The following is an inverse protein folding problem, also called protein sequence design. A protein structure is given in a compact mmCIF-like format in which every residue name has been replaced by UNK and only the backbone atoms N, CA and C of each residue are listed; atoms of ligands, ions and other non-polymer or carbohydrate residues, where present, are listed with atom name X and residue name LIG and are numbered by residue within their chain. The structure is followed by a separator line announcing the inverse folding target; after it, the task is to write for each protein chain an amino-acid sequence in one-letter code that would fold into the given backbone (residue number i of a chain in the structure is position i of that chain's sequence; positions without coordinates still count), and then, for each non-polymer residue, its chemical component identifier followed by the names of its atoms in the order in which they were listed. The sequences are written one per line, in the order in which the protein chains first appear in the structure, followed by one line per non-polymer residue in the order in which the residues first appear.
data_IF_560329772744
#
_entry.id   IF_560329772744
#
_cell.length_a   1.000
_cell.length_b   1.000
_cell.length_c   1.000
_cell.angle_alpha   90.00
_cell.angle_beta   90.00
_cell.angle_gamma   90.00
#
_symmetry.space_group_name_H-M   'P 1'
#
loop_
_entity.id
_entity.type
_entity.pdbx_description
1 polymer ?
#
# COMPACT_ATOMS: atom_id res chain seq x y z
N UNK A 1 13.16 -17.03 -20.88
CA UNK A 1 13.04 -15.90 -19.61
C UNK A 1 11.70 -15.51 -19.75
N UNK A 2 11.09 -15.78 -18.71
CA UNK A 2 9.50 -15.58 -18.14
C UNK A 2 9.15 -14.75 -18.41
N UNK A 3 8.64 -13.91 -18.72
CA UNK A 3 8.31 -12.46 -18.48
C UNK A 3 6.93 -12.21 -18.41
N UNK A 4 7.29 -13.02 -16.42
CA UNK A 4 6.51 -12.98 -15.34
C UNK A 4 5.87 -11.54 -15.09
N UNK A 5 5.74 -10.45 -16.40
CA UNK A 5 5.60 -8.85 -15.89
C UNK A 5 3.95 -8.78 -16.20
N UNK A 6 3.59 -8.79 -14.98
CA UNK A 6 2.45 -7.94 -14.59
C UNK A 6 0.84 -8.10 -14.74
N UNK A 7 -0.13 -8.88 -13.98
CA UNK A 7 -0.72 -9.09 -14.22
C UNK A 7 -1.52 -8.31 -13.25
N UNK A 8 -1.00 -7.37 -12.23
CA UNK A 8 -1.26 -6.42 -11.68
C UNK A 8 -0.97 -5.30 -11.30
N UNK A 9 -1.13 -4.03 -11.37
CA UNK A 9 -1.00 -2.89 -11.50
C UNK A 9 -0.18 -2.25 -10.18
N UNK A 10 0.85 -1.68 -10.16
CA UNK A 10 1.45 -1.37 -8.98
C UNK A 10 1.90 0.01 -8.74
N UNK A 11 1.17 0.98 -9.59
CA UNK A 11 1.23 2.17 -9.60
C UNK A 11 -0.35 2.82 -9.15
N UNK A 12 0.18 3.97 -8.05
CA UNK A 12 -0.65 4.01 -7.06
C UNK A 12 -1.20 5.45 -7.93
N UNK A 13 -2.26 5.53 -7.86
CA UNK A 13 -3.50 7.01 -8.51
C UNK A 13 -3.32 7.97 -7.59
N UNK A 14 -3.94 9.12 -7.77
CA UNK A 14 -3.94 10.38 -6.53
C UNK A 14 -5.40 9.71 -6.73
N UNK A 15 -5.87 9.92 -5.30
CA UNK A 15 -6.96 9.40 -4.80
C UNK A 15 -7.94 10.40 -4.84
N UNK A 16 -8.91 10.52 -4.46
CA UNK A 16 -10.14 11.42 -5.05
C UNK A 16 -10.34 12.45 -2.81
N UNK A 17 -9.97 13.15 -3.03
CA UNK A 17 -10.54 13.76 -1.79
C UNK A 17 -11.93 13.94 -1.58
N UNK A 18 -12.88 12.84 -1.10
CA UNK A 18 -13.97 12.90 -1.25
C UNK A 18 -14.37 11.43 -1.12
N UNK A 19 -14.61 11.18 0.48
CA UNK A 19 -14.68 9.78 0.81
C UNK A 19 -16.12 8.85 0.78
N UNK A 20 -16.73 9.41 0.28
CA UNK A 20 -18.26 9.37 0.28
C UNK A 20 -18.71 9.35 -0.96
N UNK A 21 -17.97 9.82 -2.18
CA UNK A 21 -18.57 9.67 -3.22
C UNK A 21 -19.05 7.99 -3.88
N UNK A 22 -20.13 8.27 -4.36
CA UNK A 22 -20.84 7.21 -4.50
C UNK A 22 -20.00 6.58 -5.99
N UNK A 23 -20.12 5.02 -5.70
CA UNK A 23 -18.61 4.40 -6.61
C UNK A 23 -19.63 3.01 -7.39
N UNK A 24 -19.71 3.47 -8.94
CA UNK A 24 -20.54 2.43 -9.69
C UNK A 24 -19.84 2.11 -10.53
N UNK A 25 -19.22 0.54 -10.86
CA UNK A 25 -18.29 0.39 -11.45
C UNK A 25 -18.28 0.27 -12.76
N UNK A 26 -19.61 0.12 -13.46
CA UNK A 26 -19.62 0.25 -14.80
C UNK A 26 -19.80 1.53 -15.34
N UNK A 27 -20.49 2.69 -14.85
CA UNK A 27 -20.08 4.04 -14.88
C UNK A 27 -18.76 4.28 -15.10
N UNK A 28 -17.95 3.98 -14.13
CA UNK A 28 -16.53 4.19 -14.07
C UNK A 28 -15.53 3.90 -15.14
N UNK A 29 -16.08 2.51 -15.37
CA UNK A 29 -15.20 1.66 -16.65
C UNK A 29 -15.49 2.05 -18.28
N UNK A 30 -16.90 2.71 -18.27
CA UNK A 30 -17.33 3.09 -19.25
C UNK A 30 -16.98 4.61 -19.86
N UNK A 31 -16.71 5.61 -18.47
CA UNK A 31 -16.07 6.87 -18.75
C UNK A 31 -14.64 6.36 -19.01
N UNK A 32 -13.68 5.59 -18.23
CA UNK A 32 -12.04 5.55 -18.64
C UNK A 32 -12.22 5.00 -19.91
N UNK A 33 -12.76 3.82 -20.38
CA UNK A 33 -12.75 3.46 -21.65
C UNK A 33 -12.87 4.41 -23.32
N UNK A 34 -13.87 5.56 -22.48
CA UNK A 34 -14.28 6.59 -23.33
C UNK A 34 -12.41 7.69 -23.18
N UNK A 35 -12.32 7.56 -22.26
CA UNK A 35 -11.40 8.62 -21.50
C UNK A 35 -9.74 8.63 -21.81
N UNK A 36 -9.64 6.84 -22.59
CA UNK A 36 -8.39 6.14 -22.69
C UNK A 36 -8.61 5.99 -24.19
N UNK A 37 -9.46 6.37 -24.54
CA UNK A 37 -9.79 5.46 -26.19
C UNK A 37 -9.49 4.08 -26.79
N UNK A 38 -10.03 3.68 -25.56
CA UNK A 38 -10.19 2.00 -25.51
C UNK A 38 -11.67 1.50 -26.03
N UNK A 39 -12.04 1.54 -27.48
CA UNK A 39 -12.95 1.74 -28.25
C UNK A 39 -12.94 -0.14 -28.81
N UNK A 40 -12.25 -0.89 -29.11
CA UNK A 40 -12.20 -2.20 -29.73
C UNK A 40 -11.20 -3.26 -28.65
N UNK A 41 -10.49 -2.42 -27.99
CA UNK A 41 -9.28 -3.33 -27.00
C UNK A 41 -8.98 -2.30 -25.89
N UNK A 42 -8.69 -3.33 -24.44
CA UNK A 42 -7.64 -2.54 -23.39
C UNK A 42 -6.62 -1.67 -23.56
N UNK A 43 -6.38 -0.28 -23.83
CA UNK A 43 -5.30 0.43 -23.76
C UNK A 43 -4.45 0.33 -22.89
N UNK A 44 -3.08 0.78 -22.63
CA UNK A 44 -2.06 1.06 -21.98
C UNK A 44 -2.60 1.86 -20.69
N UNK A 45 -3.68 2.37 -21.11
CA UNK A 45 -3.89 3.96 -20.29
C UNK A 45 -5.34 3.24 -19.34
N UNK A 46 -6.00 2.23 -20.33
CA UNK A 46 -7.03 1.84 -19.43
C UNK A 46 -6.49 0.67 -17.92
N UNK A 47 -5.16 0.10 -18.80
CA UNK A 47 -5.02 -1.16 -17.44
C UNK A 47 -5.06 -0.45 -16.11
N UNK A 48 -3.99 1.03 -16.28
CA UNK A 48 -4.56 1.57 -14.69
C UNK A 48 -5.33 1.97 -13.99
N UNK A 49 -6.34 1.68 -14.24
CA UNK A 49 -7.68 2.11 -13.63
C UNK A 49 -8.12 0.66 -13.18
N UNK A 50 -7.62 -0.23 -12.97
CA UNK A 50 -7.99 -1.78 -12.57
C UNK A 50 -6.55 -2.20 -11.82
N UNK A 51 -6.64 -3.07 -11.04
CA UNK A 51 -5.65 -3.74 -10.29
C UNK A 51 -5.41 -4.87 -10.72
N UNK A 52 -6.37 -5.34 -11.09
CA UNK A 52 -5.77 -6.83 -12.37
C UNK A 52 -6.25 -6.89 -13.58
N UNK A 53 -5.54 -7.73 -14.30
CA UNK A 53 -5.67 -8.14 -15.67
C UNK A 53 -5.44 -9.77 -15.58
N UNK A 54 -5.89 -9.87 -16.55
CA UNK A 54 -5.77 -11.57 -17.02
C UNK A 54 -4.79 -11.31 -18.34
N UNK A 55 -3.20 -11.83 -18.35
CA UNK A 55 -2.34 -12.09 -19.27
C UNK A 55 -2.89 -12.93 -20.25
N UNK A 56 -3.57 -14.19 -20.28
CA UNK A 56 -4.07 -14.74 -21.52
C UNK A 56 -5.10 -14.03 -22.01
N UNK A 57 -5.95 -12.76 -21.66
CA UNK A 57 -7.65 -12.51 -22.01
C UNK A 57 -6.83 -10.56 -22.05
N UNK A 58 -5.64 -9.73 -22.29
CA UNK A 58 -5.16 -8.78 -22.37
C UNK A 58 -5.79 -8.03 -22.79
N UNK A 59 -6.54 -8.28 -24.25
CA UNK A 59 -6.33 -7.90 -25.63
C UNK A 59 -8.30 -7.83 -24.99
N UNK A 60 -9.16 -8.30 -23.94
CA UNK A 60 -10.18 -8.39 -23.62
C UNK A 60 -10.37 -7.44 -22.88
N UNK A 61 -11.67 -6.97 -22.75
CA UNK A 61 -12.27 -6.03 -21.51
C UNK A 61 -12.65 -6.91 -20.71
N UNK A 62 -13.36 -7.84 -20.52
CA UNK A 62 -14.01 -9.12 -19.89
C UNK A 62 -12.21 -9.98 -18.77
N UNK A 63 -10.89 -9.91 -19.51
CA UNK A 63 -10.03 -9.90 -18.60
C UNK A 63 -9.53 -8.67 -17.57
N UNK A 64 -10.26 -7.76 -17.83
CA UNK A 64 -9.97 -6.88 -16.58
C UNK A 64 -10.54 -6.92 -15.19
N UNK A 65 -10.20 -6.98 -13.91
CA UNK A 65 -10.55 -6.78 -12.99
C UNK A 65 -10.63 -5.87 -12.13
N UNK A 66 -11.42 -5.78 -11.04
CA UNK A 66 -10.79 -5.08 -9.42
C UNK A 66 -10.47 -3.69 -10.20
N UNK A 67 -11.58 -2.96 -10.91
CA UNK A 67 -11.60 -1.54 -10.86
C UNK A 67 -11.83 -0.41 -9.81
N UNK A 68 -10.79 0.57 -9.98
CA UNK A 68 -10.71 0.99 -8.68
C UNK A 68 -10.71 2.70 -9.15
N UNK A 69 -10.74 2.89 -10.14
CA UNK A 69 -10.95 4.44 -10.77
C UNK A 69 -11.72 4.98 -11.54
N UNK A 70 -12.00 6.13 -11.35
CA UNK A 70 -13.05 7.40 -12.34
C UNK A 70 -12.11 8.28 -13.31
N UNK A 71 -12.65 9.09 -13.86
CA UNK A 71 -12.31 9.96 -14.98
C UNK A 71 -12.74 11.48 -14.06
N UNK A 72 -11.89 11.80 -13.71
CA UNK A 72 -12.07 13.43 -12.48
C UNK A 72 -11.17 14.59 -13.11
N UNK A 73 -11.75 15.33 -13.89
CA UNK A 73 -11.30 16.22 -14.33
C UNK A 73 -10.02 15.99 -15.69
N UNK A 74 -10.31 15.14 -16.36
CA UNK A 74 -9.57 14.99 -17.19
C UNK A 74 -8.44 14.11 -16.87
N UNK A 75 -8.16 13.25 -16.02
CA UNK A 75 -6.75 12.09 -15.03
C UNK A 75 -7.86 11.31 -14.42
N UNK A 76 -7.17 10.20 -14.26
CA UNK A 76 -7.40 8.67 -13.64
C UNK A 76 -7.47 8.91 -12.24
N UNK A 77 -8.71 9.01 -11.35
CA UNK A 77 -8.11 9.22 -9.67
C UNK A 77 -8.78 7.77 -9.31
N UNK A 78 -8.31 7.30 -7.97
CA UNK A 78 -8.83 6.47 -7.06
C UNK A 78 -10.09 6.55 -6.38
N UNK A 79 -10.76 5.72 -6.34
CA UNK A 79 -12.33 6.63 -5.76
C UNK A 79 -12.22 5.59 -4.51
N UNK A 80 -12.09 5.93 -2.77
CA UNK A 80 -12.10 6.06 -2.07
C UNK A 80 -13.38 4.90 -1.91
N UNK A 81 -14.46 4.76 -2.17
CA UNK A 81 -15.36 3.65 -2.39
C UNK A 81 -15.46 2.27 -3.03
N UNK A 82 -14.29 2.27 -4.30
CA UNK A 82 -13.85 1.31 -5.08
C UNK A 82 -12.70 0.88 -4.33
N UNK A 83 -12.33 1.30 -3.71
CA UNK A 83 -10.64 1.02 -2.92
C UNK A 83 -11.41 -0.21 -1.55
N UNK A 84 -12.43 0.90 -0.98
CA UNK A 84 -13.83 -0.51 0.18
C UNK A 84 -14.35 -1.35 -0.36
N UNK A 85 -14.32 -1.11 -1.65
CA UNK A 85 -15.64 -2.63 -2.44
C UNK A 85 -13.98 -3.82 -3.33
N UNK A 86 -12.98 -3.25 -3.89
CA UNK A 86 -12.36 -4.24 -3.79
C UNK A 86 -11.48 -5.12 -2.75
N UNK A 87 -11.45 -4.46 -1.77
CA UNK A 87 -10.97 -4.69 -0.10
C UNK A 87 -11.93 -5.77 0.32
N UNK A 88 -13.42 -5.61 0.02
CA UNK A 88 -14.18 -6.23 0.40
C UNK A 88 -14.36 -7.81 -0.28
N UNK A 89 -14.12 -7.31 -1.81
CA UNK A 89 -13.83 -8.82 -2.78
C UNK A 89 -13.02 -9.30 -1.82
N UNK A 90 -11.60 -8.99 -1.96
CA UNK A 90 -10.43 -10.05 -1.37
C UNK A 90 -10.83 -10.49 -0.23
N UNK A 91 -11.42 -10.10 0.88
CA UNK A 91 -11.58 -10.46 2.00
C UNK A 91 -12.75 -11.45 1.87
N UNK A 92 -13.70 -12.15 0.73
CA UNK A 92 -14.42 -12.91 0.08
C UNK A 92 -15.82 -12.54 0.26
N UNK A 93 -16.09 -11.14 0.24
CA UNK A 93 -17.57 -10.54 -0.27
C UNK A 93 -17.92 -10.87 -1.19
N UNK A 94 -19.45 -11.32 -1.26
CA UNK A 94 -19.69 -11.03 -2.75
C UNK A 94 -19.07 -12.32 -3.30
N UNK A 95 -18.82 -13.36 -2.89
CA UNK A 95 -17.94 -15.11 -3.16
C UNK A 95 -16.63 -14.56 -3.70
N UNK A 96 -16.04 -13.84 -3.60
CA UNK A 96 -14.58 -13.30 -3.50
C UNK A 96 -14.45 -13.00 -5.10
N UNK A 97 -12.64 -13.48 -5.72
CA UNK A 97 -12.61 -13.19 -6.62
C UNK A 97 -11.53 -14.09 -7.09
N UNK A 98 -11.66 -15.01 -8.16
CA UNK A 98 -10.85 -16.10 -8.06
C UNK A 98 -9.57 -15.06 -9.26
N UNK A 99 -7.79 -15.15 -8.29
CA UNK A 99 -6.90 -14.82 -9.07
C UNK A 99 -5.80 -15.56 -8.52
N UNK A 100 -4.54 -15.70 -9.02
CA UNK A 100 -3.58 -16.88 -8.57
C UNK A 100 -2.89 -15.76 -7.38
N UNK A 101 -2.46 -16.89 -6.28
CA UNK A 101 -2.10 -16.39 -5.04
C UNK A 101 -1.20 -15.58 -5.12
N UNK A 102 -0.37 -15.34 -6.00
CA UNK A 102 1.08 -14.40 -6.53
C UNK A 102 0.46 -12.61 -6.34
N UNK A 103 -1.09 -12.91 -7.73
CA UNK A 103 -1.38 -11.54 -8.06
C UNK A 103 -2.37 -11.19 -6.82
N UNK A 104 -2.99 -11.97 -5.91
CA UNK A 104 -3.87 -11.70 -4.80
C UNK A 104 -2.81 -10.79 -3.94
N UNK A 105 -1.69 -11.73 -3.56
CA UNK A 105 -0.86 -10.96 -2.58
C UNK A 105 0.12 -9.52 -3.15
N UNK A 106 0.09 -9.43 -4.18
CA UNK A 106 0.53 -8.08 -4.83
C UNK A 106 -0.49 -7.32 -5.03
N UNK A 107 -2.34 -7.66 -5.01
CA UNK A 107 -2.96 -6.54 -5.17
C UNK A 107 -3.16 -6.09 -3.10
N UNK A 108 -3.15 -7.38 -2.18
CA UNK A 108 -3.14 -6.42 -0.98
C UNK A 108 -2.40 -5.81 -0.82
N UNK A 109 -0.97 -5.82 -0.96
CA UNK A 109 -0.46 -4.79 -0.52
C UNK A 109 -0.45 -3.74 -1.05
N UNK A 110 -1.21 -3.31 -2.48
CA UNK A 110 -1.43 -2.25 -3.02
C UNK A 110 -2.88 -1.39 -2.31
N UNK A 111 -3.62 -2.62 -2.03
CA UNK A 111 -4.73 -1.95 -1.25
C UNK A 111 -4.90 -1.43 0.08
N UNK A 112 -3.71 -2.22 0.74
CA UNK A 112 -2.98 -1.46 2.11
C UNK A 112 -2.10 -0.56 1.93
N UNK A 113 -1.64 0.15 0.47
CA UNK A 113 -0.87 1.41 0.28
C UNK A 113 -2.00 2.53 0.41
N UNK A 114 -3.04 2.39 -0.71
CA UNK A 114 -4.57 2.61 -0.23
C UNK A 114 -4.54 3.23 0.88
N UNK A 115 -4.96 2.31 1.57
CA UNK A 115 -5.70 2.48 3.23
C UNK A 115 -5.01 3.43 4.03
N UNK A 116 -3.54 2.84 4.02
CA UNK A 116 -2.48 4.15 4.43
C UNK A 116 -2.64 5.33 4.25
N UNK A 117 -3.00 5.78 2.97
CA UNK A 117 -2.46 6.99 2.15
C UNK A 117 -3.96 7.62 2.47
N UNK A 118 -5.40 7.16 2.28
CA UNK A 118 -6.51 7.46 3.10
C UNK A 118 -6.69 7.68 4.42
N UNK A 119 -6.15 6.76 5.18
CA UNK A 119 -5.92 7.65 6.75
C UNK A 119 -5.24 8.46 6.78
N UNK A 120 -4.47 8.93 6.07
CA UNK A 120 -3.56 9.96 6.15
C UNK A 120 -4.25 11.34 5.49
N UNK A 121 -5.09 11.06 4.55
CA UNK A 121 -5.64 12.52 3.85
C UNK A 121 -6.60 12.42 4.64
N UNK A 122 -7.55 11.84 5.21
CA UNK A 122 -8.87 11.48 5.97
C UNK A 122 -8.81 12.23 7.10
N UNK A 123 -7.55 12.07 7.84
CA UNK A 123 -7.45 12.33 9.25
C UNK A 123 -8.17 11.03 10.02
N UNK A 124 -8.20 9.53 9.29
CA UNK A 124 -8.89 9.02 9.81
C UNK A 124 -7.57 7.76 10.34
N UNK A 125 -7.20 7.91 11.63
CA UNK A 125 -6.24 6.63 12.24
C UNK A 125 -6.86 4.81 12.50
N UNK A 126 -8.53 5.66 12.61
CA UNK A 126 -9.00 4.05 12.71
C UNK A 126 -9.32 3.62 11.29
N UNK A 127 -8.74 3.96 10.47
CA UNK A 127 -8.83 3.64 8.80
C UNK A 127 -8.03 2.39 8.51
N UNK A 128 -8.78 1.17 9.30
CA UNK A 128 -7.98 -0.64 8.56
C UNK A 128 -7.91 -0.87 7.57
N UNK A 129 -7.14 -1.41 7.05
CA UNK A 129 -7.36 -2.69 5.78
C UNK A 129 -7.65 -3.77 6.55
N UNK A 130 -9.12 -4.51 5.55
CA UNK A 130 -9.61 -5.45 6.50
C UNK A 130 -8.87 -6.83 5.66
N UNK A 131 -7.89 -6.73 4.75
CA UNK A 131 -7.23 -7.59 4.29
C UNK A 131 -5.26 -7.17 5.08
N UNK A 132 -5.81 -8.63 5.47
CA UNK A 132 -4.12 -8.62 6.51
C UNK A 132 -3.12 -9.58 5.30
N UNK A 133 -1.97 -8.82 5.23
CA UNK A 133 -0.97 -9.39 4.36
C UNK A 133 -0.07 -10.28 5.38
N UNK A 134 0.72 -10.70 5.01
CA UNK A 134 1.92 -11.80 5.32
C UNK A 134 2.98 -10.75 5.59
N UNK A 135 3.05 -9.47 5.01
CA UNK A 135 4.02 -8.68 4.54
C UNK A 135 3.82 -7.50 6.17
N UNK A 136 2.30 -7.54 6.09
CA UNK A 136 1.93 -5.89 6.98
C UNK A 136 2.26 -6.06 8.42
N UNK A 137 2.88 -7.18 9.05
CA UNK A 137 3.87 -7.02 10.85
C UNK A 137 5.00 -6.74 9.98
N UNK A 138 5.76 -6.35 9.06
CA UNK A 138 7.18 -6.08 8.83
C UNK A 138 7.21 -4.50 8.40
N UNK A 139 5.80 -4.18 7.46
CA UNK A 139 6.20 -2.78 6.92
C UNK A 139 5.72 -1.82 7.39
N UNK A 140 4.36 -1.81 8.50
CA UNK A 140 3.96 -1.41 9.21
C UNK A 140 5.83 -0.81 10.29
N UNK A 141 5.91 -1.58 10.69
CA UNK A 141 7.18 -1.16 11.21
C UNK A 141 8.33 -0.63 10.64
N UNK A 142 9.04 -1.15 9.26
CA UNK A 142 9.37 0.18 8.78
C UNK A 142 9.07 1.29 8.36
N UNK A 143 7.89 1.76 8.29
CA UNK A 143 7.22 2.81 7.74
C UNK A 143 7.18 3.88 8.93
N UNK A 144 7.15 3.08 10.21
CA UNK A 144 6.97 3.92 11.55
C UNK A 144 8.87 4.77 11.81
N UNK A 145 9.17 3.43 11.76
CA UNK A 145 10.88 3.42 11.78
C UNK A 145 11.86 4.74 10.86
N UNK A 146 11.55 4.52 9.31
CA UNK A 146 11.58 5.03 8.48
C UNK A 146 11.87 6.81 8.04
N UNK A 147 10.65 7.18 9.22
CA UNK A 147 10.09 8.48 9.16
C UNK A 147 10.64 9.56 9.59
N UNK A 148 12.18 8.71 10.49
CA UNK A 148 12.91 9.84 11.18
C UNK A 148 14.37 9.50 11.48
N UNK A 149 14.60 8.42 9.98
CA UNK A 149 15.98 8.51 9.94
C UNK A 149 16.84 9.77 9.41
N UNK A 150 17.15 10.82 10.03
CA UNK A 150 17.50 12.13 9.70
C UNK A 150 19.37 11.73 9.68
N UNK A 151 19.63 11.10 7.99
CA UNK A 151 20.61 11.14 7.03
C UNK A 151 21.15 12.44 6.96
N UNK A 152 22.07 12.73 8.12
CA UNK A 152 22.81 14.06 7.65
C UNK A 152 23.25 13.83 6.37
N UNK A 153 23.00 14.47 5.07
CA UNK A 153 23.75 14.50 4.01
C UNK A 153 25.42 14.75 3.77
N UNK A 154 25.42 15.89 5.00
CA UNK A 154 27.21 16.28 4.84
C UNK A 154 28.27 15.69 5.82
N UNK A 155 27.87 14.56 6.60
CA UNK A 155 28.27 13.81 7.49
C UNK A 155 29.63 13.41 6.29
N UNK A 156 30.75 13.83 6.15
CA UNK A 156 32.04 13.18 5.49
C UNK A 156 32.50 11.85 6.30
N UNK A 157 32.42 11.34 7.50
CA UNK A 157 32.42 10.48 8.31
C UNK A 157 31.57 9.36 7.91
N UNK A 158 30.33 9.02 7.66
CA UNK A 158 29.40 8.02 7.22
C UNK A 158 28.87 8.28 8.09
N UNK A 159 28.52 8.87 9.17
CA UNK A 159 27.82 8.84 10.29
C UNK A 159 26.28 8.98 10.23
N UNK A 160 25.19 8.58 10.63
CA UNK A 160 23.56 8.62 11.09
C UNK A 160 23.13 8.84 12.15
N UNK A 161 21.99 9.54 12.47
CA UNK A 161 21.59 9.88 13.80
C UNK A 161 19.85 9.14 13.11
N UNK A 162 19.01 8.53 14.42
CA UNK A 162 17.94 7.90 14.58
C UNK A 162 17.78 7.15 15.90
N UNK A 163 16.49 6.92 16.04
CA UNK A 163 16.06 6.43 17.29
C UNK A 163 16.36 4.94 17.11
N UNK A 164 16.63 4.20 17.90
CA UNK A 164 16.92 2.97 18.61
C UNK A 164 15.70 2.61 18.92
N UNK A 165 14.78 3.14 19.44
CA UNK A 165 13.77 2.34 19.83
C UNK A 165 12.69 3.53 20.21
N UNK A 166 11.12 3.32 20.10
CA UNK A 166 10.12 4.28 20.30
C UNK A 166 9.81 3.92 21.95
N UNK A 167 9.46 4.74 22.70
CA UNK A 167 8.71 4.87 23.43
C UNK A 167 6.76 4.99 23.49
N UNK A 168 6.46 3.72 24.15
CA UNK A 168 5.12 3.53 24.24
C UNK A 168 4.19 2.95 22.81
N UNK A 169 5.02 2.86 21.74
CA UNK A 169 4.50 2.11 20.79
C UNK A 169 4.29 0.68 21.43
N UNK A 170 3.58 -0.30 20.96
CA UNK A 170 3.25 -1.75 20.73
C UNK A 170 3.97 -2.13 20.29
N UNK A 171 4.97 -2.91 19.97
CA UNK A 171 5.57 -3.91 18.66
C UNK A 171 5.01 -5.16 18.18
N UNK A 172 5.12 -5.57 17.40
CA UNK A 172 4.56 -7.21 17.18
C UNK A 172 4.45 -8.16 17.71
N UNK A 173 5.37 -8.30 18.85
CA UNK A 173 5.00 -9.32 20.06
C UNK A 173 3.74 -8.86 21.23
N UNK A 174 3.46 -7.75 21.06
CA UNK A 174 2.62 -6.70 21.90
C UNK A 174 2.64 -6.33 22.89
N UNK A 175 4.42 -6.28 22.73
CA UNK A 175 5.35 -5.58 23.86
C UNK A 175 5.50 -3.96 23.41
N UNK A 176 5.33 -3.73 25.12
CA UNK A 176 5.56 -1.50 24.65
C UNK A 176 6.80 -1.28 25.48
N UNK A 177 7.81 -0.96 25.21
CA UNK A 177 8.77 -0.22 25.73
C UNK A 177 8.39 1.50 26.62
N UNK A 178 8.47 1.20 27.62
CA UNK A 178 7.89 2.03 28.36
C UNK A 178 9.03 3.41 28.70
N UNK A 179 8.80 4.46 28.61
CA UNK A 179 9.64 5.66 28.57
C UNK A 179 10.70 5.58 30.47
N UNK A 180 11.91 5.36 29.79
CA UNK A 180 12.78 5.43 30.70
C UNK A 180 13.22 3.87 31.24
N UNK A 181 12.77 3.02 29.99
CA UNK A 181 13.31 1.12 30.06
C UNK A 181 14.77 0.82 30.09
N UNK A 182 15.63 1.85 29.12
CA UNK A 182 16.89 1.72 29.12
C UNK A 182 17.84 2.79 30.44
N UNK A 183 17.08 3.58 30.94
CA UNK A 183 18.18 4.46 31.81
C UNK A 183 19.12 3.33 32.57
N UNK A 184 18.92 2.32 33.06
CA UNK A 184 19.38 1.64 34.22
C UNK A 184 20.79 1.35 33.06
N UNK A 185 20.43 0.72 31.70
CA UNK A 185 21.30 -0.06 31.30
C UNK A 185 22.16 0.71 30.59
N UNK A 186 22.10 2.16 30.32
CA UNK A 186 22.31 3.09 29.56
C UNK A 186 23.43 3.68 30.85
N UNK A 187 23.38 3.79 31.93
CA UNK A 187 24.21 4.26 32.87
C UNK A 187 24.99 3.16 33.09
N UNK A 188 25.27 1.83 32.83
CA UNK A 188 26.11 0.86 33.15
C UNK A 188 27.13 1.00 31.61
N UNK A 189 26.45 1.08 30.38
CA UNK A 189 26.84 0.56 29.59
C UNK A 189 27.31 2.27 28.77
N UNK A 190 28.25 3.08 28.40
CA UNK A 190 28.32 4.17 27.39
C UNK A 190 27.85 3.78 25.88
N UNK A 191 26.69 4.74 25.69
CA UNK A 191 26.03 4.32 24.19
C UNK A 191 26.80 4.12 22.98
N UNK A 192 28.39 5.03 22.82
CA UNK A 192 29.57 4.23 22.26
C UNK A 192 29.52 2.44 22.33
N UNK A 193 29.49 1.85 23.61
CA UNK A 193 29.32 0.47 23.43
C UNK A 193 28.25 -0.28 23.51
N UNK A 194 27.38 0.33 22.75
CA UNK A 194 25.90 -0.39 22.17
C UNK A 194 26.49 -0.66 20.67
N UNK A 195 26.10 -1.95 20.56
CA UNK A 195 26.43 -2.56 19.29
C UNK A 195 25.43 -2.09 17.98
N UNK A 196 25.61 -2.17 17.03
CA UNK A 196 24.63 -1.78 15.77
C UNK A 196 24.64 -3.10 15.65
N UNK A 197 23.86 -4.22 14.92
CA UNK A 197 24.07 -5.62 14.35
C UNK A 197 23.47 -4.95 12.81
N UNK A 198 24.08 -5.34 11.78
CA UNK A 198 23.37 -5.69 10.53
C UNK A 198 22.47 -7.04 10.75
N UNK A 199 20.93 -6.93 10.21
CA UNK A 199 20.25 -7.93 10.20
C UNK A 199 20.85 -8.86 11.06
N UNK A 200 21.11 -8.73 12.63
CA UNK A 200 20.66 -9.52 13.98
C UNK A 200 22.05 -10.06 13.83
N UNK A 201 23.33 -9.77 12.73
CA UNK A 201 24.46 -10.41 12.43
C UNK A 201 25.56 -9.48 13.59
#
# INVERSE_FOLDING_TARGET
MDNLEKATSTTLLPILDDRDRKWDSDIAISSVRAFTDSKDKPSARYKKAFLYYDPDDEDNFSGYKLPIAEVIDGKLVAIPRAIFAVAGVLSGSRGGVDLPDADRSKITNVINKYYLRMSNMFEDDDMESPIKSNEDNMQHKLLQVSAELNVKEDAEDGSFVGYASIFGNKDLGGDVVEEGAFVKSLRKRKAKQVKMLWQHK
#
